data_IF_337619446894
#
_entry.id   IF_337619446894
#
_cell.length_a   1.000
_cell.length_b   1.000
_cell.length_c   1.000
_cell.angle_alpha   90.00
_cell.angle_beta   90.00
_cell.angle_gamma   90.00
#
_symmetry.space_group_name_H-M   'P 1'
#
loop_
_entity.id
_entity.type
_entity.pdbx_description
1 polymer ?
#
# COMPACT_ATOMS: atom_id res chain seq x y z
N UNK A 1 -14.14 3.59 10.16
CA UNK A 1 -13.98 2.47 9.48
C UNK A 1 -13.77 1.56 10.85
N UNK A 2 -13.87 0.20 11.22
CA UNK A 2 -13.74 -0.50 12.31
C UNK A 2 -12.22 -1.26 12.29
N UNK A 3 -11.28 -0.77 13.11
CA UNK A 3 -10.13 -1.51 13.16
C UNK A 3 -9.60 -2.15 14.39
N UNK A 4 -9.10 -3.60 13.67
CA UNK A 4 -9.34 -4.73 14.45
C UNK A 4 -7.68 -5.32 14.49
N UNK A 5 -7.65 -5.73 16.28
CA UNK A 5 -6.51 -5.92 16.93
C UNK A 5 -5.35 -4.76 16.67
N UNK A 6 -4.46 -5.55 17.59
CA UNK A 6 -3.53 -4.10 17.96
C UNK A 6 -1.73 -5.41 17.89
N UNK A 7 -0.99 -4.21 17.73
CA UNK A 7 0.00 -5.25 17.67
C UNK A 7 1.51 -4.40 17.67
N UNK A 8 1.72 -3.16 16.85
CA UNK A 8 2.39 -2.38 16.59
C UNK A 8 1.98 -1.14 16.26
N UNK A 9 1.18 -0.83 15.04
CA UNK A 9 0.44 0.71 14.44
C UNK A 9 -0.03 0.81 15.61
N UNK A 10 -1.60 0.04 15.71
CA UNK A 10 -2.60 0.52 16.44
C UNK A 10 -2.55 0.01 17.70
N UNK A 11 -1.29 -0.38 18.46
CA UNK A 11 -1.08 -0.69 19.87
C UNK A 11 -1.65 0.53 20.82
N UNK A 12 -2.51 -0.33 21.89
CA UNK A 12 -3.74 0.63 22.73
C UNK A 12 -4.07 1.96 22.02
N UNK A 13 -4.31 2.20 21.08
CA UNK A 13 -4.97 2.97 20.12
C UNK A 13 -6.85 2.55 20.19
N UNK A 14 -7.44 3.73 21.12
CA UNK A 14 -8.67 3.75 21.16
C UNK A 14 -9.07 4.65 20.10
N UNK A 15 -9.92 4.10 18.75
CA UNK A 15 -10.53 4.33 17.87
C UNK A 15 -12.16 5.32 18.43
N UNK A 16 -12.58 4.88 19.04
CA UNK A 16 -13.63 5.32 20.00
C UNK A 16 -13.41 6.45 20.49
N UNK A 17 -12.14 6.90 21.40
CA UNK A 17 -11.78 7.99 21.57
C UNK A 17 -11.46 9.50 20.16
N UNK A 18 -12.28 10.30 20.80
CA UNK A 18 -12.37 11.66 19.03
C UNK A 18 -10.89 11.89 19.29
N UNK A 19 -10.42 11.95 20.48
CA UNK A 19 -9.16 12.47 20.65
C UNK A 19 -7.54 11.74 20.47
N UNK A 20 -8.13 10.37 19.93
CA UNK A 20 -6.64 9.23 20.05
C UNK A 20 -5.67 9.50 18.96
N UNK A 21 -5.93 10.90 18.33
CA UNK A 21 -4.84 11.14 17.11
C UNK A 21 -3.76 12.03 18.01
N UNK A 22 -4.38 12.50 19.16
CA UNK A 22 -3.17 13.71 19.52
C UNK A 22 -2.01 13.69 19.93
N UNK A 23 -1.09 14.30 20.28
CA UNK A 23 -0.24 14.26 20.77
C UNK A 23 -0.10 13.84 22.23
N UNK A 24 -0.56 14.55 23.13
CA UNK A 24 -1.16 13.90 24.18
C UNK A 24 -1.12 12.44 24.71
N UNK A 25 -2.45 11.58 23.34
CA UNK A 25 -2.62 10.73 23.82
C UNK A 25 -1.51 9.91 22.94
N UNK A 26 -0.59 10.08 22.04
CA UNK A 26 0.28 9.39 21.71
C UNK A 26 1.14 9.18 22.47
N UNK A 27 1.72 10.57 22.98
CA UNK A 27 2.70 10.01 24.06
C UNK A 27 2.48 9.24 25.59
N UNK A 28 0.88 9.60 26.02
CA UNK A 28 1.19 8.04 27.09
C UNK A 28 0.95 6.95 26.85
N UNK A 29 1.28 6.78 25.82
CA UNK A 29 0.98 5.47 24.99
C UNK A 29 2.57 5.16 24.68
N UNK A 30 3.51 6.29 25.03
CA UNK A 30 4.51 6.19 25.05
C UNK A 30 5.54 6.39 23.40
N UNK A 31 4.65 7.37 22.94
CA UNK A 31 5.20 7.87 21.82
C UNK A 31 6.24 8.45 21.84
N UNK A 32 7.44 9.16 21.09
CA UNK A 32 8.26 9.93 20.73
C UNK A 32 9.18 8.98 21.53
N UNK A 33 9.47 8.17 22.39
CA UNK A 33 10.41 7.21 22.86
C UNK A 33 11.59 7.09 22.43
N UNK A 34 11.15 6.18 21.37
CA UNK A 34 11.87 5.84 20.28
C UNK A 34 12.93 6.71 19.91
N UNK A 35 12.26 8.21 19.69
CA UNK A 35 13.14 9.53 19.13
C UNK A 35 13.61 10.06 19.84
N UNK A 36 13.39 10.24 21.46
CA UNK A 36 14.46 10.25 22.75
C UNK A 36 15.64 9.43 23.09
N UNK A 37 15.50 8.22 22.80
CA UNK A 37 16.50 7.21 23.40
C UNK A 37 17.16 7.58 22.19
N UNK A 38 16.80 7.46 20.84
CA UNK A 38 17.92 8.09 19.89
C UNK A 38 18.99 9.05 20.13
N UNK A 39 18.51 10.19 20.20
CA UNK A 39 19.02 11.55 20.69
C UNK A 39 19.63 11.33 22.31
N UNK A 40 19.35 11.07 23.15
CA UNK A 40 19.27 11.04 24.11
C UNK A 40 20.85 9.80 24.68
N UNK A 41 21.20 8.84 23.96
CA UNK A 41 21.97 7.85 24.14
C UNK A 41 22.72 8.07 22.78
N UNK A 42 23.10 8.88 21.89
CA UNK A 42 23.28 9.20 20.66
C UNK A 42 23.74 7.90 19.95
N UNK A 43 23.09 7.29 19.92
CA UNK A 43 22.19 6.03 18.91
C UNK A 43 22.73 6.94 17.26
N UNK A 44 23.67 5.84 17.27
CA UNK A 44 24.53 6.17 15.56
C UNK A 44 23.84 5.78 14.60
N UNK A 45 23.69 6.93 13.21
CA UNK A 45 23.12 6.42 11.95
C UNK A 45 22.63 5.33 11.81
N UNK A 46 23.75 4.49 11.51
CA UNK A 46 24.01 3.21 10.80
C UNK A 46 23.23 2.41 12.26
N UNK A 47 23.35 1.81 13.48
CA UNK A 47 22.89 1.45 14.05
C UNK A 47 21.76 1.92 14.06
N UNK A 48 20.80 2.80 13.97
CA UNK A 48 19.20 2.80 13.68
C UNK A 48 19.22 1.76 12.24
N UNK A 49 19.88 1.91 11.30
CA UNK A 49 19.27 1.08 9.91
C UNK A 49 19.51 0.12 10.17
N UNK A 50 20.51 -0.42 10.86
CA UNK A 50 20.82 -1.88 11.18
C UNK A 50 19.86 -2.55 12.33
N UNK A 51 19.36 -1.81 12.98
CA UNK A 51 17.90 -1.96 13.55
C UNK A 51 16.91 -2.52 12.92
N UNK A 52 16.74 -1.64 12.09
CA UNK A 52 15.10 -1.56 11.06
C UNK A 52 15.79 -3.01 9.88
N UNK A 53 17.14 -3.03 9.67
CA UNK A 53 17.34 -4.60 8.52
C UNK A 53 17.06 -5.46 9.54
N UNK A 54 17.64 -5.90 11.16
CA UNK A 54 17.17 -6.86 12.02
C UNK A 54 15.84 -6.99 12.05
N UNK A 55 14.94 -5.97 11.94
CA UNK A 55 13.27 -6.04 12.27
C UNK A 55 12.46 -6.83 11.18
N UNK A 56 13.75 -7.10 9.78
CA UNK A 56 13.06 -7.75 8.55
C UNK A 56 11.72 -6.95 7.79
N UNK A 57 11.79 -5.65 8.50
CA UNK A 57 10.43 -4.70 7.93
C UNK A 57 10.89 -4.84 6.35
N UNK A 58 9.55 -5.41 5.68
CA UNK A 58 9.64 -5.21 4.30
C UNK A 58 8.59 -3.86 4.01
N UNK A 59 8.47 -3.37 2.74
CA UNK A 59 7.69 -1.96 2.37
C UNK A 59 6.49 -2.49 2.51
N UNK A 60 5.58 -1.55 2.63
CA UNK A 60 3.69 -2.10 3.12
C UNK A 60 3.35 -1.65 2.06
N UNK A 61 3.39 -1.13 1.44
CA UNK A 61 3.26 -0.38 -0.09
C UNK A 61 2.69 -1.03 -1.25
N UNK A 62 3.08 -2.14 -1.30
CA UNK A 62 3.08 -3.18 -2.11
C UNK A 62 4.16 -4.02 -2.53
N UNK A 63 5.01 -3.68 -2.97
CA UNK A 63 6.59 -4.40 -3.77
C UNK A 63 7.09 -5.11 -2.46
N UNK A 64 7.03 -4.80 -1.50
CA UNK A 64 7.41 -5.63 -0.30
C UNK A 64 9.25 -5.55 0.08
N UNK A 65 10.08 -4.54 -0.86
CA UNK A 65 11.21 -4.61 -0.25
C UNK A 65 11.79 -3.91 0.50
N UNK A 66 12.71 -4.83 0.90
CA UNK A 66 13.40 -4.47 2.23
C UNK A 66 13.95 -3.21 2.90
N UNK A 67 13.16 -2.87 3.72
CA UNK A 67 12.77 -1.26 4.52
C UNK A 67 14.54 -0.71 4.48
N UNK A 68 15.13 -1.31 5.56
CA UNK A 68 16.49 -0.77 6.04
C UNK A 68 17.95 -1.18 5.05
N UNK A 69 17.35 -2.15 3.46
CA UNK A 69 18.15 -2.17 2.71
C UNK A 69 18.14 -0.98 2.29
N UNK A 70 16.76 -0.20 1.81
CA UNK A 70 16.26 0.54 0.70
C UNK A 70 17.01 1.94 1.59
N UNK A 71 17.20 1.98 2.81
CA UNK A 71 17.59 3.30 3.68
C UNK A 71 19.64 3.60 3.77
N UNK A 72 19.96 2.01 3.47
CA UNK A 72 21.16 1.84 3.36
C UNK A 72 21.73 2.61 1.77
N UNK A 73 20.68 2.49 1.28
CA UNK A 73 21.08 3.36 -0.47
C UNK A 73 21.10 4.99 -0.56
N UNK A 74 20.37 5.41 0.59
CA UNK A 74 20.99 6.76 0.79
C UNK A 74 22.11 7.23 0.91
N UNK A 75 22.63 8.26 -0.04
CA UNK A 75 24.56 8.60 0.44
C UNK A 75 24.56 9.03 1.41
N UNK A 76 25.88 8.72 2.76
CA UNK A 76 26.56 8.56 3.47
C UNK A 76 27.01 10.65 3.50
N UNK A 77 27.53 10.88 2.45
CA UNK A 77 28.68 11.89 2.28
C UNK A 77 28.41 12.55 0.73
N UNK A 78 26.74 12.92 0.93
CA UNK A 78 26.25 13.98 0.31
C UNK A 78 26.52 15.11 0.96
N UNK A 79 26.93 15.88 -0.29
CA UNK A 79 27.14 17.38 0.14
C UNK A 79 25.94 18.25 0.55
N UNK A 80 24.77 17.98 0.04
CA UNK A 80 23.85 18.89 -0.17
C UNK A 80 22.44 18.25 0.73
N UNK A 81 21.44 18.72 0.16
CA UNK A 81 20.17 18.32 0.83
C UNK A 81 19.75 16.84 0.42
N UNK A 82 19.07 16.42 1.28
CA UNK A 82 18.82 14.99 1.39
C UNK A 82 17.00 14.68 1.23
N UNK A 83 16.35 14.07 0.85
CA UNK A 83 14.82 14.23 1.59
C UNK A 83 14.43 12.57 1.35
N UNK A 84 13.63 12.58 2.82
CA UNK A 84 12.37 11.39 2.87
C UNK A 84 11.15 12.05 2.37
N UNK A 85 10.66 11.02 2.11
CA UNK A 85 9.17 11.21 1.44
C UNK A 85 8.16 10.10 1.24
N UNK A 86 6.92 10.58 2.44
CA UNK A 86 5.95 9.40 2.31
C UNK A 86 5.07 9.21 1.45
N UNK A 87 4.98 8.14 0.93
CA UNK A 87 3.72 7.83 -0.18
C UNK A 87 2.59 7.47 0.90
N UNK A 88 1.30 8.22 1.15
CA UNK A 88 0.17 8.23 1.81
C UNK A 88 -0.97 8.76 0.29
N UNK A 89 -0.48 8.43 -1.16
CA UNK A 89 -0.89 8.41 -1.81
C UNK A 89 -2.04 7.45 -2.22
N UNK A 90 -2.82 6.62 -1.77
CA UNK A 90 -3.42 5.28 -1.35
C UNK A 90 -4.41 5.30 -1.68
N UNK A 91 -4.08 5.30 -3.57
CA UNK A 91 -5.28 5.04 -4.90
C UNK A 91 -5.65 3.75 -5.05
N UNK A 92 -5.00 2.45 -4.57
CA UNK A 92 -5.51 1.34 -4.85
C UNK A 92 -6.48 0.44 -4.64
N UNK A 93 -7.52 0.43 -5.11
CA UNK A 93 -9.09 -0.28 -5.12
C UNK A 93 -9.00 -1.67 -4.11
N UNK A 94 -9.53 -1.36 -3.00
CA UNK A 94 -9.48 -2.11 -1.65
C UNK A 94 -8.81 -1.93 -0.72
N UNK A 95 -7.82 -1.28 -0.86
CA UNK A 95 -6.75 -0.61 0.17
C UNK A 95 -7.17 1.03 0.95
N UNK A 96 -7.02 0.87 2.22
CA UNK A 96 -8.03 1.99 2.73
C UNK A 96 -6.99 2.14 4.24
N UNK A 97 -5.55 1.57 4.35
CA UNK A 97 -5.00 1.31 5.96
C UNK A 97 -4.95 2.71 6.31
N UNK A 98 -3.58 3.41 5.15
CA UNK A 98 -2.97 4.52 5.08
C UNK A 98 -3.57 5.73 5.75
N UNK A 99 -4.84 6.09 4.91
CA UNK A 99 -5.86 6.87 5.79
C UNK A 99 -6.36 6.44 6.79
N UNK A 100 -6.19 5.49 7.67
CA UNK A 100 -6.74 5.01 9.00
C UNK A 100 -5.38 5.58 9.78
N UNK A 101 -4.37 5.10 9.57
CA UNK A 101 -2.82 5.58 10.08
C UNK A 101 -3.00 7.36 10.26
N UNK A 102 -3.45 7.89 9.60
CA UNK A 102 -3.05 9.40 9.63
C UNK A 102 -4.30 10.05 9.96
N UNK A 103 -5.29 9.05 10.52
CA UNK A 103 -6.85 9.58 11.05
C UNK A 103 -6.54 9.40 12.95
N UNK A 104 -6.16 8.27 12.93
CA UNK A 104 -6.31 7.66 14.19
C UNK A 104 -4.98 7.85 15.07
N UNK A 105 -3.80 8.00 14.46
CA UNK A 105 -2.70 7.52 14.87
C UNK A 105 -0.86 8.53 14.01
N UNK A 106 -1.67 9.66 13.68
CA UNK A 106 -0.83 10.20 12.57
C UNK A 106 0.62 10.45 13.96
N UNK A 107 0.81 10.71 14.75
CA UNK A 107 2.14 10.80 15.45
C UNK A 107 3.60 9.75 14.97
N UNK A 108 2.52 8.59 15.43
CA UNK A 108 3.22 7.40 14.51
C UNK A 108 3.95 7.24 13.39
N UNK A 109 3.37 7.77 12.40
CA UNK A 109 3.74 8.59 11.29
C UNK A 109 5.15 9.38 11.29
N UNK A 110 4.45 10.58 11.77
CA UNK A 110 5.62 11.17 11.98
C UNK A 110 6.98 11.42 12.79
N UNK A 111 6.87 10.53 13.93
CA UNK A 111 7.68 9.84 14.98
C UNK A 111 8.47 8.82 14.14
N UNK A 112 8.15 7.96 12.91
CA UNK A 112 9.09 6.86 11.78
C UNK A 112 9.45 7.62 10.89
N UNK A 113 8.93 8.76 9.89
CA UNK A 113 9.61 10.17 9.31
C UNK A 113 10.75 10.75 9.87
N UNK A 114 10.68 11.03 10.97
CA UNK A 114 11.81 12.18 12.04
C UNK A 114 13.21 10.77 12.15
N UNK A 115 12.44 9.92 12.79
CA UNK A 115 13.66 8.96 13.40
C UNK A 115 14.23 8.54 11.60
N UNK A 116 13.73 7.96 10.40
CA UNK A 116 14.29 7.68 8.69
C UNK A 116 15.24 8.97 8.62
N UNK A 117 14.70 10.26 8.72
CA UNK A 117 15.45 11.43 8.42
C UNK A 117 16.65 11.62 8.96
N UNK A 118 16.74 11.18 10.57
CA UNK A 118 17.85 11.14 11.15
C UNK A 118 18.68 9.64 10.98
N UNK A 119 17.95 8.71 10.72
CA UNK A 119 18.98 7.52 10.48
C UNK A 119 19.71 7.38 8.56
N UNK A 120 19.23 8.78 7.75
CA UNK A 120 19.37 8.77 6.69
C UNK A 120 20.27 10.49 6.16
N UNK A 121 20.02 10.96 7.64
CA UNK A 121 20.74 12.30 7.59
C UNK A 121 19.91 13.08 6.71
N UNK A 122 18.54 13.23 6.47
CA UNK A 122 17.93 13.87 5.54
C UNK A 122 17.71 15.50 6.63
N UNK A 123 17.16 16.41 6.05
CA UNK A 123 16.36 17.63 6.92
C UNK A 123 14.99 17.99 6.81
N UNK A 124 14.71 17.27 5.84
CA UNK A 124 13.47 17.81 5.22
C UNK A 124 12.78 16.35 4.82
N UNK A 125 11.44 16.05 4.96
CA UNK A 125 10.65 15.56 4.52
C UNK A 125 9.18 16.12 3.90
N UNK A 126 8.89 15.27 3.30
CA UNK A 126 6.99 15.79 2.68
C UNK A 126 6.41 14.02 3.08
N UNK A 127 5.10 14.46 3.54
CA UNK A 127 3.94 13.25 3.51
C UNK A 127 2.88 13.88 2.39
N UNK A 128 2.92 12.86 1.20
CA UNK A 128 2.36 13.16 -0.05
C UNK A 128 0.46 12.08 -0.26
N UNK A 129 -0.28 13.02 0.80
CA UNK A 129 -1.48 12.40 0.63
C UNK A 129 -2.39 12.91 -0.59
N UNK A 130 -2.76 11.40 -0.67
CA UNK A 130 -4.21 11.20 -1.67
C UNK A 130 -5.20 12.15 -1.64
N UNK A 131 -5.58 12.67 -2.80
CA UNK A 131 -5.97 14.04 -2.75
C UNK A 131 -7.82 14.16 -2.12
N UNK A 132 -8.23 12.08 -2.49
CA UNK A 132 -9.34 12.14 -1.58
C UNK A 132 -9.94 12.19 -0.18
N UNK A 133 -8.66 12.56 0.02
CA UNK A 133 -8.04 11.91 1.45
C UNK A 133 -8.28 12.94 2.70
N UNK A 134 -9.14 14.04 1.84
CA UNK A 134 -8.56 15.87 2.76
C UNK A 134 -9.01 15.74 4.07
N UNK A 135 -9.78 15.27 5.03
CA UNK A 135 -10.24 15.28 6.33
C UNK A 135 -8.75 14.46 7.13
N UNK A 136 -8.14 13.43 6.43
CA UNK A 136 -6.58 13.08 7.08
C UNK A 136 -5.78 14.19 6.65
N UNK A 137 -5.57 14.67 5.52
CA UNK A 137 -4.57 15.88 5.31
C UNK A 137 -4.85 17.25 6.36
N UNK A 138 -6.46 17.34 6.20
CA UNK A 138 -6.44 18.13 7.47
C UNK A 138 -5.66 17.86 9.12
N UNK A 139 -5.73 16.86 9.45
CA UNK A 139 -5.47 15.96 10.68
C UNK A 139 -4.19 15.71 10.93
N UNK A 140 -3.63 15.35 9.67
CA UNK A 140 -1.86 15.24 9.29
C UNK A 140 -1.47 16.52 10.04
N UNK A 141 -1.82 17.83 9.50
CA UNK A 141 -1.17 19.13 9.48
C UNK A 141 -1.70 19.47 11.00
N UNK A 142 -2.67 19.21 11.46
CA UNK A 142 -2.67 19.54 12.88
C UNK A 142 -1.79 19.08 13.83
N UNK A 143 -1.19 17.56 13.23
CA UNK A 143 -0.91 16.53 14.55
C UNK A 143 0.87 17.32 13.80
N UNK A 144 1.24 17.75 12.80
CA UNK A 144 2.30 18.12 12.84
C UNK A 144 2.76 19.93 13.29
N UNK A 145 1.46 20.65 13.52
CA UNK A 145 1.53 21.61 14.34
C UNK A 145 1.36 21.47 15.68
N UNK A 146 1.27 20.23 16.23
CA UNK A 146 1.19 19.93 17.65
C UNK A 146 2.53 19.18 18.18
N UNK A 147 3.20 18.25 16.90
CA UNK A 147 4.67 17.86 17.31
C UNK A 147 5.67 18.99 17.16
N UNK A 148 5.65 20.15 16.24
CA UNK A 148 6.24 21.44 15.93
C UNK A 148 6.37 22.25 17.34
N UNK A 149 5.26 22.43 18.39
CA UNK A 149 4.95 23.38 19.17
C UNK A 149 5.53 22.29 20.71
N UNK A 150 5.82 21.06 20.63
CA UNK A 150 6.45 20.58 21.61
C UNK A 150 8.12 20.04 21.03
N UNK A 151 8.19 20.87 20.14
CA UNK A 151 9.91 20.48 19.91
C UNK A 151 10.41 19.15 19.13
N UNK A 152 9.63 18.11 18.95
CA UNK A 152 9.84 17.15 18.07
C UNK A 152 10.08 17.63 16.51
N UNK A 153 9.71 18.68 16.39
CA UNK A 153 9.81 19.13 14.20
C UNK A 153 10.72 20.54 14.40
N UNK A 154 11.36 20.82 13.29
CA UNK A 154 12.45 21.63 13.25
C UNK A 154 13.62 21.91 13.61
N UNK A 155 14.67 22.74 14.54
CA UNK A 155 15.32 22.86 14.58
C UNK A 155 15.89 22.40 16.24
N UNK A 156 17.07 22.19 16.51
CA UNK A 156 17.40 21.80 18.01
C UNK A 156 16.38 21.00 18.59
N UNK A 157 16.12 19.36 17.53
CA UNK A 157 15.14 18.84 18.28
C UNK A 157 15.18 18.29 19.58
N UNK A 158 14.89 18.30 20.70
CA UNK A 158 15.14 17.87 21.82
C UNK A 158 15.71 18.65 22.46
N UNK A 159 16.74 19.51 22.32
CA UNK A 159 17.78 20.19 22.63
C UNK A 159 19.31 19.54 21.95
N UNK A 160 19.06 18.62 20.55
CA UNK A 160 20.18 17.66 20.53
C UNK A 160 20.34 18.92 19.22
N UNK A 161 21.61 18.38 18.38
CA UNK A 161 21.95 19.51 17.35
C UNK A 161 21.28 18.71 15.72
N UNK A 162 20.29 17.75 16.27
CA UNK A 162 19.66 17.51 14.89
C UNK A 162 18.76 18.50 14.89
N UNK A 163 18.34 18.62 13.55
CA UNK A 163 17.12 19.19 12.87
C UNK A 163 16.74 18.22 11.53
N UNK A 164 15.37 18.64 11.41
CA UNK A 164 14.22 18.17 10.56
C UNK A 164 12.60 18.50 10.74
N UNK A 165 12.48 19.09 9.26
CA UNK A 165 11.51 19.91 8.93
C UNK A 165 10.35 18.56 7.96
N UNK A 166 8.94 18.37 8.38
CA UNK A 166 7.40 17.57 7.81
C UNK A 166 6.71 18.61 7.26
N UNK A 167 6.78 18.35 6.30
CA UNK A 167 5.53 18.92 5.17
C UNK A 167 4.54 17.88 4.71
N UNK A 168 3.10 18.20 4.94
CA UNK A 168 2.26 17.71 4.21
C UNK A 168 1.98 18.21 3.28
N UNK A 169 1.90 17.35 2.39
CA UNK A 169 1.28 17.96 0.36
C UNK A 169 0.01 17.06 0.07
N UNK A 170 -1.16 17.64 -0.03
CA UNK A 170 -2.18 17.42 -0.12
C UNK A 170 -1.64 16.92 -1.73
N UNK A 171 -2.70 15.89 -2.54
CA UNK A 171 -2.16 15.42 -4.12
C UNK A 171 -3.50 15.65 -4.38
N UNK A 172 -3.58 15.61 -5.85
CA UNK A 172 -4.87 15.67 -6.91
C UNK A 172 -5.33 14.20 -7.39
N UNK A 173 -5.55 13.49 -6.21
CA UNK A 173 -6.71 11.62 -6.52
C UNK A 173 -6.05 10.74 -7.81
N UNK A 174 -4.99 11.37 -8.62
CA UNK A 174 -4.53 10.74 -9.52
C UNK A 174 -4.31 9.31 -9.14
N UNK A 175 -4.23 8.43 -9.36
CA UNK A 175 -3.51 6.56 -9.01
C UNK A 175 -2.14 6.45 -9.30
N UNK A 176 -1.90 7.67 -10.66
CA UNK A 176 -0.28 7.01 -10.66
C UNK A 176 0.66 7.86 -10.00
N UNK A 177 0.19 8.53 -9.04
CA UNK A 177 0.99 9.72 -8.13
C UNK A 177 1.51 8.35 -6.88
N UNK A 178 0.78 7.39 -7.01
CA UNK A 178 0.96 6.32 -6.37
C UNK A 178 2.39 5.92 -6.36
N UNK A 179 2.62 5.65 -7.56
CA UNK A 179 4.38 5.60 -8.43
C UNK A 179 5.49 6.21 -7.67
N UNK A 180 6.51 5.67 -7.46
CA UNK A 180 7.50 6.79 -6.89
C UNK A 180 7.58 8.01 -6.96
N UNK A 181 8.09 7.46 -8.56
CA UNK A 181 8.50 8.86 -9.58
C UNK A 181 7.94 9.75 -9.68
N UNK A 182 6.47 9.27 -10.17
CA UNK A 182 5.14 9.78 -10.57
C UNK A 182 4.73 10.98 -9.61
N UNK A 183 5.03 10.77 -8.53
CA UNK A 183 4.77 11.23 -7.16
C UNK A 183 5.72 12.43 -6.96
N UNK A 184 7.10 12.02 -6.95
CA UNK A 184 8.00 13.38 -7.13
C UNK A 184 7.85 14.07 -8.43
N UNK A 185 7.80 13.76 -9.34
CA UNK A 185 6.84 14.66 -10.62
C UNK A 185 6.14 15.60 -9.95
N UNK A 186 4.69 15.34 -9.38
CA UNK A 186 3.59 15.72 -9.17
C UNK A 186 4.11 16.79 -7.77
N UNK A 187 4.70 16.32 -7.03
CA UNK A 187 5.55 16.79 -5.52
C UNK A 187 6.71 18.19 -6.22
N UNK A 188 6.82 17.93 -7.41
CA UNK A 188 7.72 19.09 -8.05
C UNK A 188 6.94 20.23 -8.58
N UNK A 189 5.77 19.99 -8.58
CA UNK A 189 4.43 21.20 -9.71
C UNK A 189 4.37 20.65 -10.88
N UNK A 190 4.98 19.47 -11.23
CA UNK A 190 4.91 18.96 -12.89
C UNK A 190 3.71 17.83 -13.24
N UNK A 191 3.53 17.49 -14.46
CA UNK A 191 3.03 16.23 -14.53
C UNK A 191 3.11 15.22 -13.95
N UNK A 192 2.40 14.18 -13.11
CA UNK A 192 2.79 12.97 -12.13
C UNK A 192 2.55 11.80 -13.36
N UNK A 193 4.11 11.88 -14.08
CA UNK A 193 4.32 10.91 -14.59
C UNK A 193 5.49 10.15 -14.45
N UNK A 194 6.07 8.79 -14.34
CA UNK A 194 6.93 8.27 -14.14
C UNK A 194 8.08 8.38 -15.13
N UNK A 195 9.50 8.41 -13.75
CA UNK A 195 10.52 8.44 -14.87
C UNK A 195 10.94 7.44 -14.99
N UNK A 196 12.09 7.03 -15.75
CA UNK A 196 12.76 6.45 -16.41
C UNK A 196 13.82 5.76 -15.13
N UNK A 197 14.08 4.17 -14.49
CA UNK A 197 14.95 3.79 -14.05
C UNK A 197 16.30 3.42 -14.53
N UNK A 198 17.94 3.24 -14.44
CA UNK A 198 18.10 4.20 -13.71
C UNK A 198 17.85 4.84 -14.33
N UNK A 199 18.13 6.61 -13.12
CA UNK A 199 18.72 6.62 -11.92
C UNK A 199 17.77 6.19 -11.14
N UNK A 200 18.01 5.42 -9.96
CA UNK A 200 16.73 5.50 -8.82
C UNK A 200 16.55 6.93 -8.07
N UNK A 201 15.84 7.08 -7.02
CA UNK A 201 15.25 7.94 -6.38
C UNK A 201 16.41 8.23 -5.31
N UNK A 202 16.94 6.75 -4.51
CA UNK A 202 18.11 7.46 -3.58
C UNK A 202 19.37 8.27 -4.24
N UNK A 203 19.20 8.12 -5.37
CA UNK A 203 20.77 8.97 -6.21
C UNK A 203 19.87 10.10 -6.69
N UNK A 204 19.01 10.16 -7.46
CA UNK A 204 18.63 11.47 -7.83
C UNK A 204 16.87 11.59 -7.97
N UNK A 205 16.44 11.58 -6.71
CA UNK A 205 14.74 11.68 -6.55
C UNK A 205 14.12 13.21 -7.03
N UNK A 206 13.77 13.61 -5.94
CA UNK A 206 12.82 14.58 -5.58
C UNK A 206 14.26 16.31 -5.69
N UNK A 207 13.73 17.32 -6.77
CA UNK A 207 14.53 17.95 -6.79
C UNK A 207 15.60 17.57 -7.25
N UNK A 208 15.95 16.42 -7.55
CA UNK A 208 16.81 16.23 -8.45
C UNK A 208 17.84 15.60 -7.38
N UNK A 209 17.68 15.35 -6.15
CA UNK A 209 18.17 15.08 -4.59
C UNK A 209 18.44 13.85 -4.26
N UNK A 210 18.93 12.99 -3.38
CA UNK A 210 19.10 11.91 -2.73
C UNK A 210 17.82 12.17 -2.16
N UNK A 211 16.63 10.91 -2.73
CA UNK A 211 15.45 10.87 -1.64
C UNK A 211 14.87 9.27 -1.55
N UNK A 212 14.53 8.85 -0.51
CA UNK A 212 14.17 7.54 0.21
C UNK A 212 12.42 8.17 0.15
N UNK A 213 11.49 6.94 -1.00
CA UNK A 213 10.50 6.85 -0.58
C UNK A 213 9.73 5.91 0.27
N UNK A 214 9.05 5.76 1.60
CA UNK A 214 8.51 4.77 2.09
C UNK A 214 6.91 5.38 1.96
N UNK A 215 6.18 3.69 2.20
CA UNK A 215 4.52 3.96 2.35
C UNK A 215 4.04 4.51 3.82
N UNK A 216 2.73 4.86 4.28
CA UNK A 216 2.71 5.52 5.74
C UNK A 216 2.60 4.26 6.40
N UNK A 217 2.30 3.05 6.83
CA UNK A 217 2.51 1.90 6.94
C UNK A 217 3.97 1.38 7.33
N UNK A 218 4.57 1.68 6.67
CA UNK A 218 6.32 1.16 6.74
C UNK A 218 6.72 2.39 8.23
N UNK A 219 6.51 3.73 7.67
CA UNK A 219 7.40 4.39 8.54
C UNK A 219 6.54 3.96 9.66
N UNK A 220 5.04 4.30 9.87
CA UNK A 220 4.85 3.58 10.87
C UNK A 220 5.05 2.80 12.26
N UNK A 221 5.33 2.09 11.75
CA UNK A 221 5.99 0.97 12.08
C UNK A 221 7.31 1.05 12.62
N UNK A 222 8.00 2.08 12.43
CA UNK A 222 9.66 2.00 12.74
C UNK A 222 9.82 3.00 14.13
N UNK A 223 8.51 3.45 14.58
CA UNK A 223 8.78 3.95 16.26
C UNK A 223 8.94 2.74 17.00
N UNK A 224 7.89 1.57 17.00
CA UNK A 224 8.10 0.26 17.59
C UNK A 224 9.02 -0.43 17.23
N UNK A 225 9.79 -0.57 15.90
CA UNK A 225 11.40 -1.23 16.13
C UNK A 225 12.21 -0.43 16.70
N UNK A 226 12.18 0.54 17.07
CA UNK A 226 13.61 1.60 17.49
C UNK A 226 13.41 1.67 18.91
N UNK A 227 12.17 1.47 19.57
CA UNK A 227 11.90 1.26 21.01
C UNK A 227 12.00 0.05 21.55
N UNK A 228 11.50 -0.97 20.89
CA UNK A 228 11.09 -2.27 21.67
C UNK A 228 12.39 -3.25 21.02
N UNK A 229 12.89 -2.70 19.95
CA UNK A 229 14.27 -3.72 18.97
C UNK A 229 14.10 -4.59 17.79
N UNK A 230 14.79 -4.30 16.93
CA UNK A 230 14.28 -5.04 15.62
C UNK A 230 13.75 -6.39 15.95
N UNK A 231 14.82 -7.44 16.51
CA UNK A 231 14.09 -8.74 17.19
C UNK A 231 12.65 -8.72 17.63
N UNK A 232 11.83 -7.84 18.38
CA UNK A 232 10.77 -8.15 18.61
C UNK A 232 10.07 -7.66 17.82
N UNK A 233 10.11 -6.86 16.86
CA UNK A 233 9.28 -6.93 15.79
C UNK A 233 9.40 -7.90 14.71
N UNK A 234 10.75 -8.76 14.86
CA UNK A 234 10.33 -9.62 13.50
C UNK A 234 9.81 -11.09 14.10
N UNK A 235 9.89 -11.29 15.47
CA UNK A 235 9.53 -12.05 16.00
C UNK A 235 7.77 -12.19 16.08
N UNK A 236 6.74 -11.06 15.84
CA UNK A 236 5.95 -10.61 15.74
C UNK A 236 5.36 -11.41 14.24
N UNK A 237 5.88 -11.82 13.36
CA UNK A 237 5.77 -12.19 12.29
C UNK A 237 6.36 -13.62 11.70
N UNK A 238 7.12 -13.76 10.57
CA UNK A 238 7.65 -14.83 10.52
C UNK A 238 8.85 -14.45 9.84
N UNK A 239 10.22 -15.75 9.75
CA UNK A 239 10.84 -15.50 8.92
C UNK A 239 11.07 -14.77 7.59
N UNK A 240 11.78 -14.12 7.01
CA UNK A 240 11.66 -13.23 6.23
C UNK A 240 10.80 -12.58 5.79
N UNK A 241 9.64 -11.96 6.62
CA UNK A 241 8.59 -11.38 6.55
C UNK A 241 8.31 -10.97 8.01
N UNK A 242 9.03 -10.14 8.81
CA UNK A 242 9.28 -9.49 10.23
C UNK A 242 7.24 -8.66 10.41
N UNK A 243 7.06 -8.69 11.36
CA UNK A 243 6.13 -7.39 12.22
C UNK A 243 4.67 -8.22 11.82
N UNK A 244 3.79 -7.30 12.00
CA UNK A 244 2.38 -7.27 11.67
C UNK A 244 2.22 -6.43 10.16
N UNK A 245 0.83 -6.68 9.71
CA UNK A 245 0.47 -6.25 8.43
C UNK A 245 -0.91 -5.86 8.92
N UNK A 246 -1.19 -4.82 8.18
CA UNK A 246 -2.56 -4.22 8.47
C UNK A 246 -3.04 -4.96 6.69
N UNK A 247 -3.96 -5.54 7.01
CA UNK A 247 -4.84 -5.96 5.87
C UNK A 247 -6.42 -5.41 5.77
N UNK A 248 -6.18 -4.18 4.60
CA UNK A 248 -7.88 -3.93 4.51
C UNK A 248 -8.77 -4.83 3.99
N UNK A 249 -10.05 -5.45 4.83
CA UNK A 249 -10.45 -6.35 4.25
C UNK A 249 -12.16 -6.12 4.09
N UNK A 250 -12.53 -5.77 2.61
CA UNK A 250 -13.80 -5.02 2.16
C UNK A 250 -14.49 -6.50 1.15
N UNK A 251 -15.27 -6.29 0.55
CA UNK A 251 -16.65 -7.04 -0.28
C UNK A 251 -17.91 -8.04 0.46
N UNK A 252 -17.71 -9.20 0.41
CA UNK A 252 -18.76 -9.75 0.86
C UNK A 252 -18.40 -10.81 2.00
N UNK A 253 -17.95 -9.68 3.06
CA UNK A 253 -18.01 -10.13 4.57
C UNK A 253 -18.43 -9.43 5.67
N UNK A 254 -19.05 -10.07 6.67
CA UNK A 254 -19.61 -9.38 7.81
C UNK A 254 -19.40 -8.08 8.17
N UNK A 255 -18.22 -8.07 8.80
CA UNK A 255 -16.98 -6.98 9.44
C UNK A 255 -15.61 -6.64 8.44
N UNK A 256 -16.18 -5.76 7.37
CA UNK A 256 -15.27 -5.03 6.80
C UNK A 256 -14.42 -3.64 7.51
N UNK A 257 -13.29 -4.02 7.42
CA UNK A 257 -12.27 -2.92 7.84
C UNK A 257 -11.04 -3.19 7.52
N UNK A 258 -10.33 -2.94 8.86
CA UNK A 258 -8.66 -2.66 8.74
C UNK A 258 -8.71 -3.72 9.88
N UNK A 259 -7.30 -4.78 9.45
CA UNK A 259 -7.12 -5.79 10.66
C UNK A 259 -5.51 -5.78 10.92
N UNK A 260 -4.85 -5.35 11.49
CA UNK A 260 -3.86 -5.43 12.17
C UNK A 260 -3.24 -6.75 12.72
N UNK A 261 -2.38 -7.66 11.85
CA UNK A 261 -2.40 -9.05 12.09
C UNK A 261 -1.04 -9.49 12.06
N UNK A 262 -0.15 -10.36 12.64
CA UNK A 262 1.62 -11.13 12.39
C UNK A 262 1.06 -11.36 10.58
N UNK A 263 2.30 -11.17 9.89
CA UNK A 263 2.32 -11.64 8.66
C UNK A 263 2.25 -12.83 9.25
N UNK A 264 1.85 -13.89 8.05
CA UNK A 264 1.82 -15.52 7.89
C UNK A 264 0.67 -16.25 8.58
N UNK A 265 -0.63 -15.10 8.91
CA UNK A 265 -1.70 -15.71 9.58
C UNK A 265 -2.17 -16.34 8.32
N UNK A 266 -2.83 -17.24 8.47
CA UNK A 266 -3.75 -17.71 7.49
C UNK A 266 -4.87 -16.83 7.22
N UNK A 267 -5.14 -16.60 5.79
CA UNK A 267 -6.92 -16.43 5.55
C UNK A 267 -7.65 -16.36 5.82
N UNK A 268 -7.77 -17.98 6.22
CA UNK A 268 -9.32 -18.67 6.76
C UNK A 268 -9.63 -17.48 7.86
N UNK A 269 -8.22 -17.47 9.28
CA UNK A 269 -8.49 -17.03 9.86
C UNK A 269 -8.72 -15.38 10.32
N UNK A 270 -8.16 -14.60 9.22
CA UNK A 270 -8.55 -13.24 8.83
C UNK A 270 -9.83 -13.04 8.34
N UNK A 271 -10.56 -14.25 7.54
CA UNK A 271 -11.78 -14.45 7.32
C UNK A 271 -12.72 -14.44 8.60
N UNK A 272 -12.25 -15.08 9.54
CA UNK A 272 -13.03 -15.67 10.62
C UNK A 272 -13.54 -14.35 11.53
N UNK A 273 -11.77 -13.66 11.78
CA UNK A 273 -12.01 -12.47 12.28
C UNK A 273 -13.09 -11.22 11.95
N UNK A 274 -12.96 -11.14 10.32
CA UNK A 274 -13.45 -10.35 9.84
C UNK A 274 -15.75 -10.96 9.93
N UNK A 275 -15.80 -11.86 10.95
CA UNK A 275 -17.26 -12.91 10.68
C UNK A 275 -17.71 -13.59 10.04
N UNK A 276 -16.85 -14.04 8.58
CA UNK A 276 -17.20 -14.56 7.66
C UNK A 276 -17.67 -14.60 6.62
N UNK A 277 -18.34 -15.13 5.78
CA UNK A 277 -19.12 -14.77 4.38
C UNK A 277 -20.29 -13.48 4.62
N UNK A 278 -20.41 -12.70 4.54
CA UNK A 278 -21.70 -12.41 4.48
C UNK A 278 -23.12 -12.83 4.26
N UNK A 279 -24.32 -12.72 5.21
CA UNK A 279 -25.38 -13.67 4.56
C UNK A 279 -25.49 -15.62 4.69
N UNK A 280 -24.27 -15.79 5.12
CA UNK A 280 -24.00 -17.13 5.29
C UNK A 280 -23.74 -17.48 3.88
N UNK A 281 -23.66 -16.59 2.59
CA UNK A 281 -23.18 -17.52 1.50
C UNK A 281 -21.28 -18.50 1.14
N UNK A 282 -21.32 -18.86 0.73
CA UNK A 282 -19.99 -19.50 -0.21
C UNK A 282 -19.30 -18.41 -0.79
N UNK A 283 -17.64 -18.43 -0.15
CA UNK A 283 -16.59 -18.21 -0.77
C UNK A 283 -16.52 -18.30 -2.22
N UNK A 284 -16.42 -17.44 -3.14
CA UNK A 284 -15.93 -17.86 -4.43
C UNK A 284 -14.07 -17.65 -5.37
N UNK A 285 -14.30 -16.75 -4.90
CA UNK A 285 -13.12 -15.54 -5.10
C UNK A 285 -12.37 -14.77 -3.70
N UNK A 286 -10.92 -14.25 -4.37
CA UNK A 286 -10.42 -13.14 -3.54
C UNK A 286 -9.25 -12.61 -3.86
N UNK A 287 -9.34 -11.47 -4.03
CA UNK A 287 -7.92 -10.72 -4.56
C UNK A 287 -7.66 -10.32 -3.11
N UNK A 288 -5.79 -11.12 -3.18
CA UNK A 288 -5.69 -10.80 -1.78
C UNK A 288 -4.34 -9.52 -1.41
N UNK A 289 -4.49 -8.80 -2.30
CA UNK A 289 -3.50 -7.84 -2.40
C UNK A 289 -3.75 -6.46 -3.08
N UNK A 290 -5.09 -5.80 -3.14
CA UNK A 290 -5.73 -4.97 -4.17
C UNK A 290 -5.71 -5.36 -5.65
N UNK A 291 -6.37 -4.70 -6.32
CA UNK A 291 -6.71 -4.90 -7.31
C UNK A 291 -5.77 -5.20 -8.85
N UNK A 292 -4.65 -4.72 -8.43
CA UNK A 292 -3.68 -5.12 -9.03
C UNK A 292 -3.15 -6.73 -9.38
N UNK A 293 -3.09 -7.41 -7.47
CA UNK A 293 -2.98 -8.47 -7.52
C UNK A 293 -4.00 -9.72 -8.61
N UNK A 294 -3.52 -10.92 -8.94
CA UNK A 294 -4.14 -12.00 -9.48
C UNK A 294 -5.10 -12.39 -8.20
N UNK A 295 -6.89 -12.74 -9.00
CA UNK A 295 -7.77 -13.13 -8.32
C UNK A 295 -7.27 -14.81 -7.98
N UNK A 296 -7.74 -15.43 -6.93
CA UNK A 296 -7.38 -16.83 -6.38
C UNK A 296 -8.88 -17.69 -6.05
N UNK A 297 -8.87 -18.57 -6.61
CA UNK A 297 -10.31 -19.55 -6.16
C UNK A 297 -10.10 -19.68 -4.75
N UNK A 298 -11.46 -19.99 -4.09
CA UNK A 298 -11.84 -20.04 -3.01
C UNK A 298 -10.59 -21.68 -2.20
N UNK A 299 -11.09 -22.28 -3.00
CA UNK A 299 -9.65 -23.73 -2.58
C UNK A 299 -8.47 -23.44 -1.96
N UNK A 300 -7.83 -22.59 -2.77
CA UNK A 300 -6.59 -21.90 -3.18
C UNK A 300 -6.60 -21.16 -2.07
N UNK A 301 -7.05 -19.92 -1.90
CA UNK A 301 -7.39 -19.01 -1.05
C UNK A 301 -7.12 -19.52 0.44
N UNK A 302 -8.27 -20.26 0.91
CA UNK A 302 -8.75 -20.76 1.88
C UNK A 302 -7.32 -21.69 2.57
N UNK A 303 -6.54 -21.95 2.00
CA UNK A 303 -5.22 -22.87 2.26
C UNK A 303 -4.19 -21.94 2.15
N UNK A 304 -4.22 -20.66 1.81
CA UNK A 304 -2.82 -20.33 1.86
C UNK A 304 -2.70 -18.91 3.11
N UNK A 305 -1.25 -18.72 3.80
CA UNK A 305 -1.60 -18.16 4.45
C UNK A 305 -0.85 -16.66 3.97
N UNK A 306 -1.29 -14.99 5.25
CA UNK A 306 -1.43 -13.83 4.22
C UNK A 306 0.53 -13.59 4.57
N UNK A 307 1.53 -13.90 3.62
CA UNK A 307 2.99 -13.08 3.29
C UNK A 307 2.90 -13.93 2.37
N UNK A 308 4.30 -12.86 1.92
CA UNK A 308 4.84 -12.31 0.53
C UNK A 308 5.39 -14.05 -0.09
N UNK A 309 5.51 -14.97 0.30
CA UNK A 309 6.46 -16.12 0.31
C UNK A 309 4.97 -17.19 -0.22
N UNK A 310 4.09 -17.03 0.60
CA UNK A 310 2.65 -17.76 0.72
C UNK A 310 2.11 -17.28 -0.65
N UNK A 311 1.67 -16.54 -0.67
CA UNK A 311 1.11 -15.74 -2.02
C UNK A 311 1.62 -15.87 -3.21
N UNK A 312 2.78 -15.66 -3.06
CA UNK A 312 3.45 -15.73 -4.49
C UNK A 312 3.34 -17.42 -4.62
N UNK A 313 3.48 -18.10 -4.16
CA UNK A 313 3.44 -19.98 -4.60
C UNK A 313 1.83 -20.06 -4.83
N UNK A 314 0.74 -19.06 -4.41
CA UNK A 314 0.00 -19.84 -4.45
C UNK A 314 -0.49 -18.58 -6.26
N UNK A 315 0.01 -17.85 -6.72
CA UNK A 315 -0.01 -17.61 -7.75
C UNK A 315 0.15 -15.86 -7.77
N UNK A 316 -0.16 -15.10 -6.99
CA UNK A 316 -0.96 -14.13 -6.72
C UNK A 316 0.34 -13.06 -6.41
N UNK A 317 -0.11 -11.82 -5.46
CA UNK A 317 0.84 -10.68 -4.39
C UNK A 317 0.03 -10.25 -3.38
N UNK A 318 1.00 -10.26 -2.31
CA UNK A 318 0.36 -9.80 -0.96
C UNK A 318 0.09 -8.40 -1.15
N UNK A 319 0.88 -7.30 -2.35
CA UNK A 319 0.18 -6.36 -2.69
C UNK A 319 0.18 -5.25 -1.39
N UNK A 320 -0.68 -4.29 -1.43
CA UNK A 320 -1.04 -3.58 -0.14
C UNK A 320 -1.38 -3.89 0.90
N UNK A 321 -1.68 -5.77 1.00
CA UNK A 321 -2.74 -5.94 1.63
C UNK A 321 -4.18 -5.78 1.64
N UNK A 322 -4.52 -5.35 0.56
CA UNK A 322 -5.78 -5.24 0.28
C UNK A 322 -7.11 -6.36 -0.25
N UNK A 323 -7.88 -6.87 0.96
CA UNK A 323 -8.40 -8.19 0.74
C UNK A 323 -9.68 -7.91 0.07
N UNK A 324 -9.96 -8.46 -1.08
CA UNK A 324 -11.52 -8.12 -1.55
C UNK A 324 -12.10 -9.09 -1.98
N UNK A 325 -12.74 -9.74 -1.29
CA UNK A 325 -13.45 -11.33 -0.62
C UNK A 325 -15.20 -11.11 -1.80
N UNK A 326 -15.09 -12.21 -2.28
CA UNK A 326 -15.98 -12.20 -3.03
C UNK A 326 -16.79 -13.89 -3.04
N UNK A 327 -18.49 -13.28 -3.03
CA UNK A 327 -19.15 -14.85 -2.55
C UNK A 327 -19.82 -15.28 -3.99
N UNK A 328 -20.45 -16.14 -3.88
CA UNK A 328 -20.71 -17.21 -5.20
C UNK A 328 -21.59 -16.19 -5.90
N UNK A 329 -22.49 -15.26 -5.53
CA UNK A 329 -23.13 -14.45 -6.79
C UNK A 329 -22.80 -13.33 -7.52
N UNK A 330 -21.19 -13.10 -7.37
CA UNK A 330 -20.68 -12.38 -8.12
C UNK A 330 -20.48 -13.05 -9.23
N UNK A 331 -20.57 -12.03 -10.69
CA UNK A 331 -20.06 -12.25 -12.13
C UNK A 331 -18.81 -11.89 -12.16
N UNK A 332 -17.74 -12.86 -12.72
CA UNK A 332 -16.52 -12.70 -12.80
C UNK A 332 -16.56 -11.71 -13.85
N UNK A 333 -16.87 -11.82 -14.67
CA UNK A 333 -16.84 -11.38 -16.07
C UNK A 333 -16.98 -9.85 -16.02
N UNK A 334 -18.42 -9.11 -14.88
CA UNK A 334 -17.96 -7.93 -14.71
C UNK A 334 -17.55 -7.47 -13.67
N UNK A 335 -16.93 -8.38 -12.78
CA UNK A 335 -15.74 -7.57 -11.97
C UNK A 335 -14.08 -7.48 -12.78
N UNK A 336 -14.22 -8.05 -13.52
CA UNK A 336 -13.02 -7.87 -14.17
C UNK A 336 -12.93 -6.38 -15.32
N UNK A 337 -14.68 -6.25 -15.81
CA UNK A 337 -14.85 -5.08 -16.43
C UNK A 337 -14.64 -4.13 -15.87
N UNK A 338 -15.08 -3.63 -14.34
CA UNK A 338 -14.64 -2.44 -13.37
C UNK A 338 -13.86 -2.50 -13.29
N UNK A 339 -12.72 -3.58 -12.97
CA UNK A 339 -11.33 -3.47 -12.60
C UNK A 339 -10.39 -3.03 -14.42
N UNK A 340 -10.79 -3.45 -15.29
CA UNK A 340 -10.30 -2.98 -16.55
C UNK A 340 -10.49 -1.77 -16.53
N UNK A 341 -11.79 -1.23 -16.37
CA UNK A 341 -12.31 0.31 -16.73
C UNK A 341 -11.03 1.05 -15.56
N UNK A 342 -10.91 0.70 -14.43
CA UNK A 342 -9.85 1.64 -13.33
C UNK A 342 -8.71 1.52 -14.06
N UNK A 343 -8.55 0.60 -14.85
CA UNK A 343 -6.58 0.86 -15.04
C UNK A 343 -6.40 1.78 -16.53
N UNK A 344 -7.82 1.42 -17.57
CA UNK A 344 -7.68 2.47 -18.16
C UNK A 344 -8.11 3.82 -17.62
N UNK A 345 -8.73 4.21 -16.85
CA UNK A 345 -8.85 5.70 -16.76
C UNK A 345 -7.87 6.14 -15.75
N UNK A 346 -6.92 5.57 -15.41
CA UNK A 346 -5.75 6.15 -14.89
C UNK A 346 -4.48 5.71 -15.27
N UNK A 347 -4.72 5.42 -16.27
CA UNK A 347 -3.27 5.53 -17.28
C UNK A 347 -3.20 6.63 -17.60
N UNK A 348 -1.61 7.09 -17.40
CA UNK A 348 -1.08 8.45 -17.13
C UNK A 348 -1.04 8.83 -18.75
N UNK A 349 -1.37 7.82 -19.60
CA UNK A 349 -0.52 8.42 -21.10
C UNK A 349 0.80 8.19 -21.44
N UNK A 350 1.32 7.72 -21.20
CA UNK A 350 3.16 8.10 -21.46
C UNK A 350 3.35 7.13 -21.98
N UNK A 351 3.27 5.98 -21.81
CA UNK A 351 3.64 4.60 -22.55
C UNK A 351 2.39 4.28 -23.70
N UNK A 352 2.68 4.43 -24.54
CA UNK A 352 1.85 3.70 -25.85
C UNK A 352 1.54 2.24 -25.47
N UNK A 353 2.20 1.10 -25.07
CA UNK A 353 1.58 0.19 -24.82
C UNK A 353 0.39 -0.08 -23.49
N UNK A 354 0.77 0.76 -22.77
CA UNK A 354 -0.31 1.18 -21.82
C UNK A 354 -1.11 1.96 -21.93
N UNK A 355 -1.29 3.08 -22.45
CA UNK A 355 -2.34 3.92 -22.85
C UNK A 355 -2.99 3.20 -24.23
N UNK A 356 -2.68 2.55 -25.01
CA UNK A 356 -3.87 1.69 -26.08
C UNK A 356 -4.43 1.04 -25.35
N UNK A 357 -3.16 -0.07 -24.90
CA UNK A 357 -3.48 -1.55 -24.12
C UNK A 357 -4.53 -1.47 -23.46
N UNK A 358 -4.34 -0.86 -22.40
CA UNK A 358 -5.54 -0.84 -21.20
C UNK A 358 -6.89 -0.38 -21.78
N UNK A 359 -7.16 0.34 -22.39
CA UNK A 359 -8.06 0.79 -23.48
C UNK A 359 -8.64 -0.50 -24.02
N UNK A 360 -7.79 -1.12 -25.06
CA UNK A 360 -8.24 -2.29 -25.63
C UNK A 360 -8.76 -3.72 -24.52
N UNK A 361 -7.86 -3.83 -23.43
CA UNK A 361 -8.46 -4.90 -22.62
C UNK A 361 -10.09 -4.26 -22.31
N UNK A 362 -10.19 -3.17 -21.71
CA UNK A 362 -10.95 -3.07 -21.01
C UNK A 362 -12.39 -2.88 -22.39
N UNK A 363 -12.13 -2.61 -23.59
CA UNK A 363 -13.52 -2.68 -24.59
C UNK A 363 -13.46 -3.73 -25.33
N UNK A 364 -12.60 -4.72 -25.07
CA UNK A 364 -12.56 -6.50 -25.47
C UNK A 364 -13.90 -7.23 -24.44
N UNK A 365 -13.09 -6.77 -22.84
CA UNK A 365 -13.92 -6.91 -21.70
C UNK A 365 -15.65 -6.52 -21.35
N UNK A 366 -15.58 -5.17 -22.02
CA UNK A 366 -16.92 -4.84 -22.17
C UNK A 366 -18.04 -4.84 -23.15
N UNK A 367 -17.21 -5.54 -24.53
CA UNK A 367 -17.70 -6.04 -25.61
C UNK A 367 -18.46 -7.37 -25.26
N UNK A 368 -17.78 -8.31 -24.10
CA UNK A 368 -18.30 -9.44 -23.84
C UNK A 368 -19.34 -9.61 -22.61
N UNK A 369 -19.46 -8.29 -21.48
CA UNK A 369 -20.80 -7.69 -21.02
C UNK A 369 -21.90 -6.71 -21.95
N UNK A 370 -21.36 -6.90 -23.13
CA UNK A 370 -22.96 -6.39 -23.72
C UNK A 370 -23.72 -7.69 -24.64
N UNK A 371 -22.98 -9.01 -24.09
CA UNK A 371 -23.53 -10.21 -25.00
C UNK A 371 -22.67 -9.95 -26.43
N UNK A 372 -22.22 -9.08 -26.65
CA UNK A 372 -21.81 -9.14 -28.13
C UNK A 372 -19.70 -10.04 -28.21
N UNK A 373 -19.60 -10.51 -27.19
CA UNK A 373 -18.33 -11.64 -27.27
C UNK A 373 -18.29 -12.49 -28.16
N UNK A 374 -17.00 -12.91 -28.59
CA UNK A 374 -16.51 -14.03 -29.56
C UNK A 374 -15.61 -14.70 -28.67
N UNK A 375 -15.37 -16.06 -29.18
CA UNK A 375 -14.34 -17.09 -28.47
C UNK A 375 -13.19 -16.44 -28.79
N UNK A 376 -12.56 -15.79 -29.64
CA UNK A 376 -11.49 -15.05 -30.21
C UNK A 376 -11.21 -14.12 -29.45
N UNK A 377 -11.90 -13.22 -28.58
CA UNK A 377 -11.83 -12.17 -27.26
C UNK A 377 -11.35 -12.96 -26.61
N UNK A 378 -11.25 -14.01 -26.04
CA UNK A 378 -9.75 -14.61 -24.76
C UNK A 378 -8.75 -14.47 -25.55
N UNK A 379 -8.57 -15.10 -26.65
CA UNK A 379 -7.10 -15.12 -27.40
C UNK A 379 -6.45 -13.50 -27.37
N UNK A 380 -7.58 -12.66 -27.54
CA UNK A 380 -7.12 -11.61 -27.83
C UNK A 380 -6.55 -10.56 -26.79
N UNK A 381 -7.58 -10.98 -25.64
CA UNK A 381 -6.95 -10.47 -24.63
C UNK A 381 -5.38 -11.06 -23.76
N UNK A 382 -4.89 -11.66 -23.98
CA UNK A 382 -3.90 -12.63 -23.89
C UNK A 382 -2.75 -11.89 -24.52
N UNK A 383 -2.94 -11.59 -26.29
CA UNK A 383 -2.04 -11.10 -26.67
C UNK A 383 -2.12 -9.72 -26.48
N UNK A 384 -2.98 -8.78 -26.35
CA UNK A 384 -2.79 -7.53 -25.89
C UNK A 384 -2.17 -7.60 -24.84
N UNK A 385 -2.64 -8.44 -23.99
CA UNK A 385 -1.64 -8.47 -22.01
C UNK A 385 -0.19 -8.63 -22.58
N UNK A 386 0.13 -9.70 -23.50
CA UNK A 386 1.71 -10.21 -23.74
C UNK A 386 2.15 -9.12 -24.26
N UNK A 387 1.81 -8.05 -25.49
CA UNK A 387 2.45 -6.55 -25.99
C UNK A 387 2.64 -5.75 -24.74
N UNK A 388 1.61 -5.46 -23.59
CA UNK A 388 1.58 -4.68 -22.74
C UNK A 388 2.64 -5.16 -21.25
N UNK A 389 2.87 -5.98 -20.51
CA UNK A 389 3.48 -6.88 -19.75
C UNK A 389 4.84 -6.56 -19.97
N UNK A 390 5.96 -6.06 -18.62
CA UNK A 390 7.02 -5.56 -19.23
C UNK A 390 7.33 -4.72 -19.99
N UNK A 391 6.74 -3.98 -20.70
CA UNK A 391 6.89 -3.56 -22.07
C UNK A 391 7.02 -1.47 -21.94
N UNK A 392 7.10 -1.27 -20.64
CA UNK A 392 6.34 -0.01 -20.03
C UNK A 392 7.28 0.67 -18.77
N UNK A 393 7.63 1.92 -18.46
CA UNK A 393 7.96 2.77 -17.86
C UNK A 393 7.69 2.13 -16.23
N UNK A 394 6.38 2.01 -15.83
CA UNK A 394 6.15 1.27 -14.45
C UNK A 394 5.38 0.32 -14.48
N UNK A 395 5.01 -0.29 -13.56
CA UNK A 395 4.28 -1.34 -13.85
C UNK A 395 2.74 -1.41 -13.59
N UNK A 396 2.07 -0.11 -13.64
CA UNK A 396 0.62 0.22 -14.57
C UNK A 396 -0.25 -0.51 -15.37
N UNK A 397 0.92 -0.90 -16.40
CA UNK A 397 0.88 -2.42 -17.49
C UNK A 397 0.41 -3.50 -16.78
N UNK A 398 1.70 -4.20 -15.71
CA UNK A 398 1.24 -5.45 -15.48
C UNK A 398 0.14 -5.61 -14.37
N UNK A 399 -0.35 -4.42 -13.91
CA UNK A 399 -1.25 -4.36 -12.67
C UNK A 399 -2.50 -4.59 -13.25
N UNK A 400 -2.55 -3.89 -14.82
CA UNK A 400 -4.22 -4.29 -15.29
C UNK A 400 -3.90 -5.50 -16.50
N UNK A 401 -2.74 -6.26 -16.70
CA UNK A 401 -2.77 -7.44 -17.02
C UNK A 401 -2.81 -8.56 -16.44
N UNK A 402 -2.68 -8.64 -15.17
CA UNK A 402 -2.72 -9.36 -13.83
C UNK A 402 -4.59 -10.18 -13.78
N UNK A 403 -5.36 -8.94 -13.44
CA UNK A 403 -6.69 -9.55 -13.07
C UNK A 403 -7.13 -10.03 -14.51
N UNK A 404 -6.55 -9.59 -15.61
CA UNK A 404 -7.40 -10.45 -16.67
C UNK A 404 -6.53 -11.63 -16.79
N UNK A 405 -4.96 -11.83 -16.73
CA UNK A 405 -4.98 -13.27 -16.80
C UNK A 405 -5.62 -14.37 -15.91
N UNK A 406 -5.55 -14.01 -14.77
CA UNK A 406 -6.40 -14.55 -13.94
C UNK A 406 -7.67 -15.24 -13.29
N UNK A 407 -8.43 -13.75 -13.55
CA UNK A 407 -9.83 -14.18 -14.07
C UNK A 407 -9.99 -14.82 -15.71
N UNK A 408 -9.51 -14.62 -16.57
CA UNK A 408 -9.83 -15.98 -17.50
C UNK A 408 -8.87 -17.42 -17.66
N UNK A 409 -8.41 -17.21 -16.66
CA UNK A 409 -7.47 -18.00 -16.16
C UNK A 409 -8.85 -19.32 -15.40
N UNK A 410 -8.79 -18.43 -14.03
CA UNK A 410 -9.44 -19.50 -12.98
C UNK A 410 -11.03 -19.21 -13.49
N UNK A 411 -12.11 -18.95 -13.97
CA UNK A 411 -12.90 -18.45 -13.92
C UNK A 411 -13.51 -18.45 -15.61
N UNK A 412 -12.93 -19.34 -16.62
CA UNK A 412 -13.18 -19.20 -17.59
C UNK A 412 -14.15 -19.90 -18.08
N UNK A 413 -14.95 -20.70 -17.27
CA UNK A 413 -16.12 -21.13 -17.76
C UNK A 413 -17.28 -19.91 -17.72
N UNK A 414 -17.32 -19.18 -16.89
CA UNK A 414 -18.03 -17.83 -17.05
C UNK A 414 -18.33 -17.08 -18.06
N UNK A 415 -16.95 -16.63 -18.79
CA UNK A 415 -16.49 -15.69 -19.94
C UNK A 415 -17.33 -16.82 -21.13
N UNK A 416 -16.63 -17.76 -21.44
CA UNK A 416 -17.59 -19.00 -22.43
C UNK A 416 -18.97 -19.01 -22.71
N UNK A 417 -19.37 -18.91 -21.51
CA UNK A 417 -21.26 -18.75 -20.72
C UNK A 417 -21.60 -17.56 -21.69
N UNK A 418 -20.64 -16.29 -20.88
CA UNK A 418 -21.22 -15.09 -21.25
C UNK A 418 -21.17 -15.08 -22.63
N UNK A 419 -20.33 -15.11 -23.63
CA UNK A 419 -19.92 -15.31 -25.01
C UNK A 419 -20.91 -16.18 -25.87
N UNK A 420 -21.63 -17.20 -25.27
CA UNK A 420 -21.90 -18.00 -25.39
C UNK A 420 -23.86 -17.23 -25.66
N UNK A 421 -24.39 -16.90 -24.62
CA UNK A 421 -25.17 -17.18 -23.97
C UNK A 421 -26.27 -15.48 -23.79
N UNK A 422 -24.71 -14.35 -24.41
CA UNK A 422 -25.09 -13.05 -24.13
C UNK A 422 -25.05 -12.96 -22.71
N UNK A 423 -24.82 -13.43 -21.72
CA UNK A 423 -24.61 -13.02 -20.23
C UNK A 423 -24.28 -14.03 -18.99
N UNK A 424 -24.74 -13.67 -18.03
CA UNK A 424 -24.18 -14.09 -16.90
C UNK A 424 -24.93 -15.52 -16.66
N UNK A 425 -24.26 -16.65 -16.50
CA UNK A 425 -24.55 -17.59 -15.26
C UNK A 425 -25.78 -17.76 -14.50
N UNK A 426 -25.65 -16.45 -13.97
CA UNK A 426 -26.96 -16.90 -12.96
C UNK A 426 -27.40 -14.95 -12.52
N UNK A 427 -28.47 -14.65 -12.45
CA UNK A 427 -29.31 -13.32 -12.64
C UNK A 427 -28.37 -12.93 -10.98
N UNK A 428 -27.52 -11.95 -11.25
CA UNK A 428 -26.65 -11.47 -10.42
C UNK A 428 -27.75 -10.46 -10.11
N UNK A 429 -27.66 -10.37 -8.27
CA UNK A 429 -28.79 -9.02 -7.74
C UNK A 429 -27.78 -7.50 -7.46
N UNK A 430 -26.52 -7.56 -8.14
CA UNK A 430 -25.72 -6.60 -7.44
C UNK A 430 -24.49 -6.56 -9.42
N UNK A 431 -24.77 -6.65 -10.21
CA UNK A 431 -24.61 -6.44 -11.44
C UNK A 431 -24.79 -5.12 -12.42
#
# INVERSE_FOLDING_TARGET
MAIYQSGVIFDQVDTANPDCWTLDEYVKRGGYSALRRILSENISQTDVIDEVKTSGLRGRGGAGFPTGLKWSFMPRSFPGEKYVVCNTDEGEPGTFKDRDIIMFNPHALIEGMIIAGYAMGAKAGYNYIHGEIFEGYQRFEAALDQARAAGFLGKNILGSDFEFELFAHHGYGAYICGEETALLESLEGKKGQPRFKPPFPASFGLYGKPTTINNTETFASVPFIVRDGGQAFADKGIPNAGGTKLFCISGHVERPGNYEVPLGTPFAEILKMAGGMRGGKKLKAVIPGGSSAPVLPADIMMQTNMDYDSISKAGSMLGSGAIIVMDEDVCMVKALERLSYFYYDESCGQCTPCREGTGWLYRIVHRIVEGKGRMEDLDLLDSVGNQMAGRTICALADAAVFPVRSFTKHFRDEFVHYIEHGGPMKEHKWC
#
